data_IF_165649297766
#
_entry.id   IF_165649297766
#
_cell.length_a   1.000
_cell.length_b   1.000
_cell.length_c   1.000
_cell.angle_alpha   90.00
_cell.angle_beta   90.00
_cell.angle_gamma   90.00
#
_symmetry.space_group_name_H-M   'P 1'
#
loop_
_entity.id
_entity.type
_entity.pdbx_description
1 polymer ?
#
# COMPACT_ATOMS: atom_id res chain seq x y z
N UNK A 1 -26.64 60.32 -18.81
CA UNK A 1 -25.46 59.39 -19.55
C UNK A 1 -25.40 58.05 -18.76
N UNK A 2 -25.25 57.20 -19.62
CA UNK A 2 -25.26 55.67 -19.65
C UNK A 2 -24.41 54.65 -18.25
N UNK A 3 -25.32 55.72 -16.79
CA UNK A 3 -24.84 54.56 -15.79
C UNK A 3 -25.41 53.24 -15.27
N UNK A 4 -26.31 52.95 -16.14
CA UNK A 4 -26.98 51.50 -16.22
C UNK A 4 -26.50 50.40 -16.55
N UNK A 5 -25.79 51.10 -17.64
CA UNK A 5 -24.96 50.14 -18.67
C UNK A 5 -23.43 50.15 -18.32
N UNK A 6 -22.76 50.67 -17.46
CA UNK A 6 -21.40 50.59 -16.93
C UNK A 6 -21.74 49.71 -15.36
N UNK A 7 -22.98 50.02 -15.00
CA UNK A 7 -23.73 49.36 -13.53
C UNK A 7 -23.64 47.67 -13.96
N UNK A 8 -24.33 47.46 -15.10
CA UNK A 8 -24.49 46.30 -16.01
C UNK A 8 -23.26 45.10 -16.49
N UNK A 9 -22.56 46.22 -16.96
CA UNK A 9 -20.73 46.02 -17.54
C UNK A 9 -20.19 45.18 -16.06
N UNK A 10 -20.04 45.97 -15.32
CA UNK A 10 -19.32 46.00 -14.07
C UNK A 10 -19.98 44.76 -13.02
N UNK A 11 -21.42 44.35 -13.26
CA UNK A 11 -21.84 43.28 -12.95
C UNK A 11 -22.31 41.42 -13.36
N UNK A 12 -21.87 42.07 -15.06
CA UNK A 12 -21.17 40.96 -15.83
C UNK A 12 -20.01 40.51 -15.48
N UNK A 13 -18.92 41.52 -15.81
CA UNK A 13 -17.75 41.33 -15.54
C UNK A 13 -17.62 40.41 -13.67
N UNK A 14 -18.03 40.89 -12.85
CA UNK A 14 -17.70 39.97 -11.50
C UNK A 14 -18.38 38.82 -12.02
N UNK A 15 -19.62 38.53 -12.60
CA UNK A 15 -20.10 37.13 -12.81
C UNK A 15 -19.67 36.17 -13.55
N UNK A 16 -19.30 36.80 -15.00
CA UNK A 16 -18.60 35.88 -15.57
C UNK A 16 -16.98 35.43 -14.73
N UNK A 17 -16.22 35.94 -13.79
CA UNK A 17 -15.32 36.07 -13.17
C UNK A 17 -15.73 34.91 -12.15
N UNK A 18 -16.95 34.98 -11.24
CA UNK A 18 -17.12 33.80 -10.56
C UNK A 18 -17.54 32.44 -11.50
N UNK A 19 -18.35 32.75 -12.61
CA UNK A 19 -18.52 31.25 -13.31
C UNK A 19 -17.72 30.72 -13.90
N UNK A 20 -16.24 31.36 -14.12
CA UNK A 20 -14.62 30.92 -14.43
C UNK A 20 -14.51 30.27 -13.47
N UNK A 21 -14.42 30.15 -11.76
CA UNK A 21 -13.93 30.18 -10.88
C UNK A 21 -14.87 28.31 -10.14
N UNK A 22 -16.14 28.01 -11.16
CA UNK A 22 -16.94 27.12 -10.74
C UNK A 22 -16.12 25.99 -10.70
N UNK A 23 -15.11 25.64 -12.15
CA UNK A 23 -14.83 24.67 -12.86
C UNK A 23 -13.88 23.79 -12.24
N UNK A 24 -13.03 25.10 -11.40
CA UNK A 24 -11.66 24.49 -10.02
C UNK A 24 -12.22 23.82 -8.97
N UNK A 25 -13.58 24.37 -8.68
CA UNK A 25 -14.43 23.78 -7.41
C UNK A 25 -14.49 22.45 -8.15
N UNK A 26 -15.02 22.28 -8.58
CA UNK A 26 -15.85 20.94 -9.33
C UNK A 26 -14.42 20.06 -9.26
N UNK A 27 -13.15 20.26 -10.27
CA UNK A 27 -11.94 19.73 -10.22
C UNK A 27 -11.86 19.35 -9.08
N UNK A 28 -11.45 19.94 -8.15
CA UNK A 28 -10.86 20.38 -6.71
C UNK A 28 -11.70 18.97 -5.72
N UNK A 29 -13.43 18.96 -5.81
CA UNK A 29 -14.15 18.27 -5.50
C UNK A 29 -14.13 16.44 -6.90
N UNK A 30 -13.82 16.41 -7.65
CA UNK A 30 -13.52 15.17 -8.51
C UNK A 30 -12.48 14.44 -8.17
N UNK A 31 -11.45 15.32 -8.14
CA UNK A 31 -10.08 14.78 -8.16
C UNK A 31 -10.16 13.66 -6.36
N UNK A 32 -10.37 14.25 -5.48
CA UNK A 32 -10.57 13.26 -4.18
C UNK A 32 -11.42 12.12 -4.47
N UNK A 33 -12.70 12.10 -5.07
CA UNK A 33 -13.38 11.80 -5.39
C UNK A 33 -13.18 10.26 -6.03
N UNK A 34 -12.03 10.47 -7.44
CA UNK A 34 -11.37 9.94 -8.43
C UNK A 34 -10.93 8.86 -7.58
N UNK A 35 -9.61 9.00 -6.74
CA UNK A 35 -8.58 8.63 -5.68
C UNK A 35 -9.66 7.37 -4.95
N UNK A 36 -10.38 7.91 -4.57
CA UNK A 36 -11.10 7.04 -3.52
C UNK A 36 -11.99 5.85 -4.55
N UNK A 37 -12.55 6.21 -5.41
CA UNK A 37 -12.95 5.36 -6.57
C UNK A 37 -12.05 4.02 -6.96
N UNK A 38 -10.88 4.82 -7.08
CA UNK A 38 -9.47 3.91 -7.95
C UNK A 38 -9.47 2.93 -6.82
N UNK A 39 -9.40 3.38 -5.02
CA UNK A 39 -9.13 2.55 -3.74
C UNK A 39 -10.10 1.40 -3.60
N UNK A 40 -11.17 1.79 -3.82
CA UNK A 40 -12.65 0.71 -3.80
C UNK A 40 -12.57 -0.21 -4.60
N UNK A 41 -12.35 0.37 -5.97
CA UNK A 41 -12.01 -0.77 -7.13
C UNK A 41 -11.54 -1.84 -6.75
N UNK A 42 -9.93 -1.42 -6.52
CA UNK A 42 -8.62 -2.41 -6.07
C UNK A 42 -9.07 -2.94 -5.14
N UNK A 43 -9.70 -2.47 -3.82
CA UNK A 43 -10.21 -3.40 -2.85
C UNK A 43 -11.22 -4.62 -3.63
N UNK A 44 -11.87 -3.93 -4.32
CA UNK A 44 -12.96 -4.75 -4.69
C UNK A 44 -12.62 -5.80 -5.89
N UNK A 45 -11.15 -6.03 -6.43
CA UNK A 45 -10.00 -6.80 -7.26
C UNK A 45 -10.03 -7.95 -6.13
N UNK A 46 -10.13 -7.94 -4.65
CA UNK A 46 -9.49 -9.32 -3.89
C UNK A 46 -8.03 -9.19 -3.97
N UNK A 47 -7.21 -8.24 -4.49
CA UNK A 47 -5.78 -8.93 -4.49
C UNK A 47 -5.46 -9.46 -3.17
N UNK A 48 -6.25 -9.85 -1.90
CA UNK A 48 -5.88 -10.37 -1.22
C UNK A 48 -5.70 -12.28 -1.19
N UNK A 49 -4.77 -12.88 -1.67
CA UNK A 49 -5.02 -14.48 -1.61
C UNK A 49 -4.15 -14.65 0.12
N UNK A 50 -5.72 -15.31 0.42
CA UNK A 50 -5.25 -15.80 1.68
C UNK A 50 -4.57 -17.27 1.91
N UNK A 51 -3.69 -17.42 2.23
CA UNK A 51 -2.57 -18.24 2.87
C UNK A 51 -2.62 -19.11 4.24
N UNK A 52 -2.92 -20.38 3.84
CA UNK A 52 -3.00 -20.64 4.92
C UNK A 52 -1.07 -20.70 5.94
N UNK A 53 -1.42 -20.99 7.37
CA UNK A 53 -0.38 -20.79 7.83
C UNK A 53 1.25 -21.32 7.57
N UNK A 54 1.69 -20.47 7.09
CA UNK A 54 3.02 -21.01 6.34
C UNK A 54 4.13 -20.71 7.41
N UNK A 55 4.96 -21.63 7.53
CA UNK A 55 6.37 -21.86 8.15
C UNK A 55 7.75 -21.78 7.11
N UNK A 56 8.64 -20.90 7.50
CA UNK A 56 9.63 -20.85 6.15
C UNK A 56 10.38 -21.48 7.79
N UNK A 57 11.45 -22.00 6.70
CA UNK A 57 12.61 -22.90 7.64
C UNK A 57 13.56 -21.70 7.89
N UNK A 58 14.16 -22.20 9.04
CA UNK A 58 15.53 -21.10 9.66
C UNK A 58 16.39 -21.01 8.47
N UNK A 59 17.05 -19.68 8.57
CA UNK A 59 17.74 -19.36 8.27
C UNK A 59 18.96 -19.07 8.94
N UNK A 60 20.34 -19.97 9.11
CA UNK A 60 21.33 -18.91 9.96
C UNK A 60 21.57 -17.86 9.40
N UNK A 61 21.89 -17.38 10.12
CA UNK A 61 22.82 -15.73 10.33
C UNK A 61 24.18 -16.01 10.13
N UNK A 62 25.21 -14.62 9.63
CA UNK A 62 26.92 -15.14 9.41
C UNK A 62 27.45 -15.42 11.00
N UNK A 63 26.41 -14.46 11.71
CA UNK A 63 27.05 -14.57 13.42
C UNK A 63 27.18 -15.84 14.15
N UNK A 64 26.11 -16.66 13.49
CA UNK A 64 26.29 -18.06 14.00
C UNK A 64 27.34 -19.41 13.05
N UNK A 65 28.06 -18.64 12.46
CA UNK A 65 29.15 -18.96 11.23
C UNK A 65 29.14 -19.06 10.10
N UNK A 66 30.17 -18.37 9.69
CA UNK A 66 29.61 -18.38 7.89
C UNK A 66 29.29 -19.36 7.17
N UNK A 67 30.07 -20.78 7.21
CA UNK A 67 30.18 -22.03 6.70
C UNK A 67 28.56 -22.52 6.84
N UNK A 68 27.80 -22.16 7.89
CA UNK A 68 26.31 -22.86 8.31
C UNK A 68 25.36 -21.79 7.47
N UNK A 69 25.88 -20.60 7.41
CA UNK A 69 24.94 -19.57 7.28
C UNK A 69 25.22 -19.60 5.33
N UNK A 70 26.49 -20.12 4.85
CA UNK A 70 26.28 -20.09 3.51
C UNK A 70 25.40 -21.59 2.95
N UNK A 71 26.04 -22.81 3.98
CA UNK A 71 24.90 -23.54 3.59
C UNK A 71 23.65 -23.32 3.49
N UNK A 72 22.89 -22.72 4.50
CA UNK A 72 22.07 -23.10 4.21
C UNK A 72 20.93 -21.83 3.77
N UNK A 73 21.94 -20.99 3.21
CA UNK A 73 21.63 -19.77 2.26
C UNK A 73 21.42 -20.75 0.74
N UNK A 74 22.14 -21.37 0.32
CA UNK A 74 22.47 -22.16 -0.76
C UNK A 74 21.53 -23.13 -0.77
N UNK A 75 21.15 -24.33 -0.10
CA UNK A 75 20.38 -25.30 0.32
C UNK A 75 18.86 -24.87 0.71
N UNK A 76 18.50 -23.59 0.95
CA UNK A 76 17.24 -23.27 1.21
C UNK A 76 17.27 -21.58 0.46
N UNK A 77 17.86 -21.54 -0.92
CA UNK A 77 17.68 -20.22 -1.61
C UNK A 77 16.49 -20.02 -1.99
N UNK A 78 15.49 -21.18 -2.45
CA UNK A 78 13.85 -21.06 -2.76
C UNK A 78 13.48 -20.95 -1.35
N UNK A 79 12.77 -19.84 -0.98
CA UNK A 79 12.11 -19.83 0.45
C UNK A 79 10.83 -21.00 0.43
N UNK A 80 10.93 -22.09 0.23
CA UNK A 80 9.53 -22.84 0.38
C UNK A 80 8.92 -23.10 1.18
N UNK A 81 7.49 -22.76 1.05
CA UNK A 81 6.60 -22.54 2.18
C UNK A 81 5.82 -23.78 3.13
N UNK A 82 6.11 -24.52 4.04
CA UNK A 82 5.60 -25.79 4.93
C UNK A 82 4.07 -24.82 6.01
N UNK A 83 3.69 -26.30 5.42
CA UNK A 83 1.95 -26.27 6.79
C UNK A 83 2.48 -26.15 8.22
N UNK A 84 3.83 -26.68 8.06
CA UNK A 84 4.65 -27.13 9.71
C UNK A 84 5.86 -27.07 10.07
N UNK A 85 5.99 -26.95 11.02
CA UNK A 85 7.78 -26.59 11.50
C UNK A 85 8.50 -27.24 11.26
N UNK A 86 9.70 -26.89 10.77
CA UNK A 86 10.83 -27.72 10.82
C UNK A 86 11.31 -28.61 11.89
N UNK A 87 11.48 -30.01 12.15
CA UNK A 87 11.54 -30.39 13.23
C UNK A 87 12.98 -30.40 13.69
N UNK A 88 14.06 -29.27 13.45
CA UNK A 88 15.05 -28.87 13.96
C UNK A 88 14.81 -27.62 14.26
N UNK A 89 14.38 -26.87 13.74
CA UNK A 89 13.51 -25.86 14.36
C UNK A 89 13.23 -25.45 15.21
N UNK A 90 11.79 -26.80 15.50
CA UNK A 90 11.30 -26.96 17.07
C UNK A 90 11.79 -27.22 18.06
N UNK A 91 13.03 -27.96 17.73
CA UNK A 91 14.29 -28.64 18.70
C UNK A 91 15.01 -27.25 19.01
N UNK A 92 15.19 -26.37 18.28
CA UNK A 92 16.07 -25.40 19.12
C UNK A 92 15.66 -24.51 19.59
N UNK A 93 13.99 -24.06 19.00
CA UNK A 93 13.11 -23.69 19.74
C UNK A 93 12.58 -23.96 21.45
N UNK A 94 12.62 -25.64 21.52
CA UNK A 94 12.49 -25.95 22.71
C UNK A 94 14.08 -26.62 23.76
N UNK A 95 14.98 -26.14 22.90
CA UNK A 95 16.50 -25.99 23.92
C UNK A 95 16.74 -24.74 24.09
N UNK A 96 16.31 -23.80 23.62
CA UNK A 96 16.64 -22.37 24.06
C UNK A 96 15.93 -22.04 25.45
N UNK A 97 14.59 -22.80 25.51
CA UNK A 97 13.81 -22.41 26.75
C UNK A 97 14.15 -23.53 27.82
N UNK A 98 15.45 -24.45 27.94
CA UNK A 98 16.15 -24.83 28.68
C UNK A 98 17.26 -23.95 29.52
N UNK A 99 17.09 -24.00 30.78
CA UNK A 99 18.18 -22.91 31.56
C UNK A 99 19.43 -23.59 31.34
#
# INVERSE_FOLDING_TARGET
MSICRQIRLVLWKNFTIRRRRWPRVIFEIIWPLFLFLILMWVRTRNLVVYYDSCHNDAKYLGSTGFLPALQTYICRWNNTCHNYTNPTDQFKILTNDIP
#
